data_IF_324738138728
#
_entry.id   IF_324738138728
#
_cell.length_a   1.000
_cell.length_b   1.000
_cell.length_c   1.000
_cell.angle_alpha   90.00
_cell.angle_beta   90.00
_cell.angle_gamma   90.00
#
_symmetry.space_group_name_H-M   'P 1'
#
loop_
_entity.id
_entity.type
_entity.pdbx_description
1 polymer ?
#
# COMPACT_ATOMS: atom_id res chain seq x y z
N UNK A 1 9.74 19.32 -9.65
CA UNK A 1 8.04 19.51 -9.41
C UNK A 1 7.84 18.26 -10.69
N UNK A 2 7.64 17.09 -10.17
CA UNK A 2 7.00 15.96 -11.15
C UNK A 2 5.80 16.56 -11.73
N UNK A 3 4.98 16.63 -13.27
CA UNK A 3 4.09 17.32 -13.61
C UNK A 3 2.53 16.44 -12.39
N UNK A 4 2.05 16.91 -11.97
CA UNK A 4 0.44 15.90 -11.56
C UNK A 4 -0.23 15.22 -12.43
N UNK A 5 -0.64 14.39 -11.66
CA UNK A 5 -1.02 13.30 -12.55
C UNK A 5 -2.99 12.75 -12.37
N UNK A 6 -3.67 12.49 -13.59
CA UNK A 6 -5.13 12.52 -13.18
C UNK A 6 -5.52 11.17 -13.15
N UNK A 7 -5.79 10.45 -12.22
CA UNK A 7 -6.74 9.14 -12.17
C UNK A 7 -7.49 8.72 -13.04
N UNK A 8 -7.45 7.85 -13.52
CA UNK A 8 -8.20 7.56 -15.10
C UNK A 8 -9.62 6.88 -14.71
N UNK A 9 -10.21 6.92 -13.31
CA UNK A 9 -11.23 6.22 -12.69
C UNK A 9 -12.25 7.72 -11.76
N UNK A 10 -11.10 7.77 -10.77
CA UNK A 10 -11.89 9.38 -10.27
C UNK A 10 -11.80 10.14 -10.39
N UNK A 11 -11.05 10.43 -11.55
CA UNK A 11 -10.76 12.06 -11.89
C UNK A 11 -9.77 13.20 -11.05
N UNK A 12 -9.70 12.69 -10.11
CA UNK A 12 -8.97 13.33 -8.94
C UNK A 12 -7.53 13.04 -9.25
N UNK A 13 -6.31 14.76 -8.81
CA UNK A 13 -5.13 14.90 -9.24
C UNK A 13 -4.73 14.19 -8.03
N UNK A 14 -3.21 13.91 -8.48
CA UNK A 14 -2.19 13.07 -7.22
C UNK A 14 -0.54 13.67 -8.36
N UNK A 15 0.19 13.65 -6.62
CA UNK A 15 1.58 13.03 -7.29
C UNK A 15 1.52 11.97 -8.10
N UNK A 16 2.54 11.86 -9.35
CA UNK A 16 2.86 10.75 -10.04
C UNK A 16 3.06 9.68 -9.13
N UNK A 17 3.98 9.41 -8.00
CA UNK A 17 4.32 8.44 -6.95
C UNK A 17 3.17 8.20 -6.23
N UNK A 18 2.13 8.51 -5.96
CA UNK A 18 0.86 8.43 -5.53
C UNK A 18 -0.14 7.41 -6.62
N UNK A 19 0.29 7.28 -8.00
CA UNK A 19 -0.79 6.66 -8.96
C UNK A 19 0.40 5.23 -9.07
N UNK A 20 -0.25 4.06 -10.01
CA UNK A 20 0.03 3.29 -11.00
C UNK A 20 0.03 3.45 -12.44
N UNK A 21 1.44 3.66 -12.95
CA UNK A 21 1.34 4.15 -14.39
C UNK A 21 1.17 2.51 -15.42
N UNK A 22 0.05 2.60 -16.57
CA UNK A 22 -0.26 2.07 -17.30
C UNK A 22 0.10 2.55 -18.61
N UNK A 23 0.65 1.32 -19.86
CA UNK A 23 1.22 1.99 -21.02
C UNK A 23 0.72 0.85 -22.26
N UNK A 24 0.34 1.31 -23.17
CA UNK A 24 0.66 0.07 -24.05
C UNK A 24 1.76 -0.72 -24.23
N UNK A 25 1.92 -1.60 -24.10
CA UNK A 25 2.60 -2.46 -24.79
C UNK A 25 2.25 -3.29 -26.07
N UNK A 26 3.61 -4.45 -26.48
CA UNK A 26 3.49 -5.58 -27.67
C UNK A 26 1.65 -5.99 -27.80
N UNK A 27 1.39 -5.58 -29.10
CA UNK A 27 -0.25 -6.17 -29.41
C UNK A 27 -1.28 -5.62 -28.61
N UNK A 28 -1.61 -4.27 -28.00
CA UNK A 28 -1.83 -3.81 -27.62
C UNK A 28 -2.49 -4.12 -26.25
N UNK A 29 -1.66 -4.97 -25.66
CA UNK A 29 -1.38 -5.28 -23.71
C UNK A 29 -1.25 -4.20 -22.97
N UNK A 30 -2.26 -4.13 -22.17
CA UNK A 30 -1.95 -3.46 -21.09
C UNK A 30 -1.02 -3.44 -20.08
N UNK A 31 0.18 -2.63 -19.80
CA UNK A 31 1.85 -3.08 -18.70
C UNK A 31 1.39 -2.10 -18.03
N UNK A 32 1.70 -2.80 -16.58
CA UNK A 32 1.76 -1.72 -15.25
C UNK A 32 3.57 -1.51 -15.56
N UNK A 33 3.58 0.22 -15.92
CA UNK A 33 4.90 0.88 -15.91
C UNK A 33 5.11 1.07 -14.39
N UNK A 34 5.98 -0.34 -13.16
CA UNK A 34 5.99 -0.09 -11.98
C UNK A 34 6.94 1.19 -11.85
N UNK A 35 8.13 1.73 -12.87
CA UNK A 35 9.13 2.37 -12.53
C UNK A 35 8.77 3.70 -13.03
N UNK A 36 7.79 3.90 -13.88
CA UNK A 36 7.29 5.10 -14.14
C UNK A 36 8.70 5.15 -15.70
N UNK A 37 9.07 4.27 -16.44
CA UNK A 37 10.35 4.48 -17.52
C UNK A 37 10.22 4.47 -18.46
N UNK A 38 9.15 3.46 -19.03
CA UNK A 38 8.58 2.83 -20.15
C UNK A 38 8.42 3.99 -20.83
N UNK A 39 8.64 3.90 -22.92
CA UNK A 39 7.76 5.05 -23.48
C UNK A 39 6.63 4.95 -23.67
N UNK A 40 6.24 6.01 -24.49
CA UNK A 40 5.08 6.18 -24.78
C UNK A 40 4.03 6.75 -23.76
N UNK A 41 2.43 7.02 -24.43
CA UNK A 41 1.76 7.58 -23.55
C UNK A 41 1.28 6.75 -22.28
N UNK A 42 0.95 7.21 -21.17
CA UNK A 42 0.68 7.00 -19.47
C UNK A 42 -1.01 6.73 -19.43
N UNK A 43 -1.60 6.23 -19.10
CA UNK A 43 -2.35 6.14 -18.14
C UNK A 43 -2.27 6.12 -16.87
N UNK A 44 -2.94 6.68 -16.19
CA UNK A 44 -2.66 6.37 -14.62
C UNK A 44 -4.21 6.01 -13.71
N UNK A 45 -3.83 5.22 -13.03
CA UNK A 45 -4.51 4.59 -11.91
C UNK A 45 -4.42 5.07 -10.28
N UNK A 46 -5.47 5.49 -9.25
CA UNK A 46 -4.50 5.79 -7.92
C UNK A 46 -4.65 4.52 -7.11
N UNK A 47 -4.12 4.45 -5.71
CA UNK A 47 -3.94 3.35 -5.11
C UNK A 47 -5.21 2.72 -4.58
N UNK A 48 -6.46 3.67 -4.85
CA UNK A 48 -7.88 3.14 -4.04
C UNK A 48 -8.00 1.67 -4.30
N UNK A 49 -8.72 0.93 -3.54
CA UNK A 49 -9.55 -0.65 -3.77
C UNK A 49 -10.74 0.02 -4.56
N UNK A 50 -11.65 1.36 -4.65
CA UNK A 50 -12.00 1.39 -5.51
C UNK A 50 -12.07 1.82 -6.99
N UNK A 51 -11.04 2.46 -7.10
CA UNK A 51 -10.47 2.61 -8.63
C UNK A 51 -9.53 1.58 -9.26
N UNK A 52 -9.51 0.39 -8.30
CA UNK A 52 -8.61 -0.96 -8.84
C UNK A 52 -10.03 -1.69 -9.41
N UNK A 53 -11.24 -1.80 -8.61
CA UNK A 53 -12.25 -2.59 -9.00
C UNK A 53 -13.09 -2.33 -9.91
N UNK A 54 -13.15 -0.59 -10.06
CA UNK A 54 -13.80 -0.27 -11.15
C UNK A 54 -12.78 -0.95 -12.34
N UNK A 55 -11.53 -0.47 -12.64
CA UNK A 55 -10.61 -0.21 -13.81
C UNK A 55 -10.84 -2.09 -13.91
N UNK A 56 -11.00 -3.17 -13.05
CA UNK A 56 -11.48 -3.98 -13.33
C UNK A 56 -12.73 -4.24 -14.12
N UNK A 57 -13.30 -3.54 -13.73
CA UNK A 57 -15.15 -3.99 -14.77
C UNK A 57 -15.31 -2.87 -15.45
N UNK A 58 -14.60 -1.62 -15.67
CA UNK A 58 -14.78 -0.98 -16.97
C UNK A 58 -13.98 -0.86 -17.86
N UNK A 59 -12.72 -1.48 -17.52
CA UNK A 59 -11.18 -0.70 -18.97
C UNK A 59 -11.39 0.21 -18.86
N UNK A 60 -10.94 1.59 -18.51
CA UNK A 60 -10.86 2.77 -18.63
C UNK A 60 -9.68 3.26 -19.33
N UNK A 61 -8.51 1.90 -19.72
CA UNK A 61 -6.97 2.87 -19.89
C UNK A 61 -7.37 2.97 -21.32
N UNK A 62 -7.80 2.61 -22.68
CA UNK A 62 -8.02 2.68 -23.87
C UNK A 62 -8.34 4.37 -24.57
N UNK A 63 -9.12 4.71 -23.57
CA UNK A 63 -9.21 6.07 -23.47
C UNK A 63 -8.46 7.19 -23.01
N UNK A 64 -7.42 6.76 -22.03
CA UNK A 64 -6.12 7.00 -21.38
C UNK A 64 -4.98 7.15 -22.17
N UNK A 65 -4.73 5.87 -22.86
CA UNK A 65 -4.06 5.63 -23.58
C UNK A 65 -4.09 6.07 -25.15
N UNK A 66 -5.07 6.23 -25.59
CA UNK A 66 -6.25 6.82 -26.88
C UNK A 66 -4.97 5.46 -27.82
N UNK A 67 -5.54 4.27 -27.57
CA UNK A 67 -5.10 2.59 -28.10
C UNK A 67 -6.04 1.87 -27.48
N UNK A 68 -5.60 0.23 -28.16
CA UNK A 68 -6.12 -0.85 -27.14
C UNK A 68 -5.32 -1.29 -26.16
N UNK A 69 -5.69 -1.65 -25.31
CA UNK A 69 -5.26 -1.56 -23.52
C UNK A 69 -6.07 -2.76 -23.16
N UNK A 70 -5.52 -4.25 -23.35
CA UNK A 70 -5.84 -4.93 -23.21
C UNK A 70 -5.45 -6.01 -21.89
N UNK A 71 -5.98 -5.89 -20.64
CA UNK A 71 -5.71 -6.33 -19.30
C UNK A 71 -5.43 -7.80 -19.21
N UNK A 72 -4.21 -8.26 -19.05
CA UNK A 72 -4.45 -9.35 -18.38
C UNK A 72 -4.57 -9.05 -16.72
N UNK A 73 -5.32 -9.57 -15.86
CA UNK A 73 -6.10 -8.88 -14.31
C UNK A 73 -5.48 -9.72 -13.35
N UNK A 74 -5.06 -11.03 -13.98
CA UNK A 74 -4.77 -12.17 -12.81
C UNK A 74 -3.02 -11.53 -12.63
N UNK A 75 -2.73 -11.57 -14.32
CA UNK A 75 -1.06 -10.74 -13.91
C UNK A 75 -0.90 -9.69 -13.38
N UNK A 76 -1.80 -8.70 -13.64
CA UNK A 76 -1.52 -7.51 -13.43
C UNK A 76 -1.94 -7.28 -11.05
N UNK A 77 -2.84 -8.47 -11.06
CA UNK A 77 -2.77 -8.50 -9.44
C UNK A 77 -2.12 -9.30 -8.73
N UNK A 78 -0.98 -10.08 -9.54
CA UNK A 78 -0.30 -10.93 -8.86
C UNK A 78 1.26 -9.91 -8.75
N UNK A 79 1.12 -9.32 -9.69
CA UNK A 79 2.54 -8.13 -9.68
C UNK A 79 2.21 -7.24 -9.15
N UNK A 80 0.88 -6.58 -8.64
CA UNK A 80 0.61 -5.82 -7.72
C UNK A 80 0.93 -6.17 -6.22
N UNK A 81 0.67 -7.43 -5.85
CA UNK A 81 0.72 -8.10 -4.64
C UNK A 81 1.92 -8.37 -4.06
N UNK A 82 3.30 -8.63 -5.38
CA UNK A 82 4.26 -9.14 -5.35
C UNK A 82 4.95 -7.77 -5.19
N UNK A 83 4.98 -6.49 -5.78
CA UNK A 83 5.94 -5.53 -5.36
C UNK A 83 5.10 -4.53 -3.98
N UNK A 84 4.23 -4.77 -3.47
CA UNK A 84 3.49 -4.54 -2.27
C UNK A 84 4.59 -5.27 -1.31
N UNK A 85 4.85 -6.36 -1.43
CA UNK A 85 5.47 -7.00 -0.55
C UNK A 85 7.27 -6.93 -0.80
N UNK A 86 7.46 -6.95 -2.08
CA UNK A 86 9.07 -6.25 -2.15
C UNK A 86 9.68 -4.90 -1.86
N UNK A 87 8.49 -3.88 -2.09
CA UNK A 87 8.43 -2.73 -1.35
C UNK A 87 8.76 -2.92 0.61
N UNK A 88 7.15 -3.44 1.34
CA UNK A 88 7.58 -4.11 2.46
C UNK A 88 8.83 -4.28 2.72
N UNK A 89 9.26 -5.37 2.26
CA UNK A 89 10.82 -5.58 2.93
C UNK A 89 11.78 -4.60 2.77
N UNK A 90 12.21 -3.97 1.45
CA UNK A 90 13.18 -3.11 0.98
C UNK A 90 12.95 -1.82 2.20
N UNK A 91 11.84 -1.46 3.08
CA UNK A 91 11.89 -0.25 3.82
C UNK A 91 11.77 -0.70 5.11
N UNK A 92 11.23 -2.08 5.38
CA UNK A 92 11.47 -2.70 6.50
C UNK A 92 12.72 -2.80 7.38
N UNK A 93 13.42 -3.45 6.25
CA UNK A 93 14.65 -3.53 7.27
C UNK A 93 15.96 -2.20 7.09
N UNK A 94 15.37 -1.17 6.60
CA UNK A 94 16.30 -0.07 6.59
C UNK A 94 15.60 0.63 8.27
N UNK A 95 14.26 0.66 8.19
CA UNK A 95 13.16 0.94 9.23
C UNK A 95 14.09 0.70 10.81
N UNK A 96 14.09 -0.72 10.88
CA UNK A 96 14.57 -1.57 11.95
C UNK A 96 16.34 -0.96 12.01
N UNK A 97 16.94 -1.22 10.89
CA UNK A 97 18.24 -0.19 11.33
C UNK A 97 18.51 0.91 12.34
N UNK A 98 17.34 1.61 11.49
CA UNK A 98 17.09 3.41 12.26
C UNK A 98 16.46 3.43 13.16
N UNK A 99 16.11 2.25 14.03
CA UNK A 99 15.18 2.43 15.40
C UNK A 99 13.73 3.25 15.14
N UNK A 100 13.46 3.11 13.82
CA UNK A 100 11.89 3.69 13.83
C UNK A 100 10.61 2.88 13.92
N UNK A 101 10.96 1.96 14.67
CA UNK A 101 9.90 0.77 14.08
C UNK A 101 9.60 0.45 16.14
N UNK A 102 8.40 0.28 16.17
CA UNK A 102 7.75 -0.45 17.54
C UNK A 102 7.13 -1.48 17.03
N UNK A 103 7.57 -2.74 17.92
CA UNK A 103 7.10 -3.76 17.75
C UNK A 103 5.84 -4.78 18.35
N UNK A 104 5.03 -5.15 18.20
CA UNK A 104 4.15 -5.72 19.10
C UNK A 104 3.09 -4.86 19.83
N UNK A 105 2.37 -5.34 20.08
CA UNK A 105 0.85 -4.61 20.68
C UNK A 105 1.21 -3.71 21.75
N UNK A 106 1.90 -4.33 22.69
CA UNK A 106 2.31 -3.12 24.47
C UNK A 106 3.25 -2.47 24.09
N UNK A 107 4.10 -2.82 23.01
CA UNK A 107 4.89 -1.73 22.83
C UNK A 107 4.29 -0.56 22.08
N UNK A 108 4.31 -0.80 20.43
CA UNK A 108 2.65 0.30 20.42
C UNK A 108 2.19 0.76 21.15
N UNK A 109 1.16 0.12 22.43
CA UNK A 109 0.31 0.93 22.45
C UNK A 109 1.01 1.80 23.59
N UNK A 110 2.36 1.55 24.60
CA UNK A 110 3.15 2.38 24.94
C UNK A 110 3.45 3.78 24.45
N UNK A 111 4.58 3.40 23.22
CA UNK A 111 4.40 4.58 22.21
C UNK A 111 3.28 5.50 21.90
N UNK A 112 2.34 4.94 21.78
CA UNK A 112 0.77 6.06 21.38
C UNK A 112 0.50 6.98 22.52
N UNK A 113 0.80 5.97 23.84
CA UNK A 113 0.16 6.87 25.46
C UNK A 113 1.36 7.59 25.73
N UNK A 114 2.33 7.68 24.94
CA UNK A 114 3.46 8.64 25.13
C UNK A 114 3.85 10.10 24.56
N UNK A 115 3.02 9.80 23.43
CA UNK A 115 2.79 10.83 22.67
C UNK A 115 3.76 10.81 21.71
N UNK A 116 4.33 9.34 21.64
CA UNK A 116 5.28 9.21 20.40
C UNK A 116 4.13 8.76 19.09
N UNK A 117 5.55 9.00 17.76
CA UNK A 117 4.55 8.69 16.52
C UNK A 117 3.85 9.56 15.60
N UNK A 118 3.73 11.04 16.59
CA UNK A 118 2.74 12.15 15.35
C UNK A 118 3.47 11.75 14.16
N UNK A 119 2.12 11.83 13.35
CA UNK A 119 2.34 11.63 11.86
C UNK A 119 3.15 10.41 11.27
N UNK A 120 3.23 9.75 12.32
CA UNK A 120 3.54 8.09 11.89
C UNK A 120 2.32 6.86 11.53
N UNK A 121 2.43 5.84 11.51
CA UNK A 121 1.97 5.16 11.31
C UNK A 121 1.33 3.93 11.97
N UNK A 122 0.40 3.25 12.54
CA UNK A 122 0.34 1.63 13.25
C UNK A 122 -0.20 0.64 11.73
N UNK A 123 0.51 -0.52 12.11
CA UNK A 123 0.68 -1.30 10.41
C UNK A 123 -0.14 -2.36 11.34
N UNK A 124 -1.53 -3.21 10.83
CA UNK A 124 -1.91 -3.97 11.42
C UNK A 124 -2.34 -5.10 10.33
N UNK A 125 -1.25 -6.41 10.41
CA UNK A 125 -1.49 -7.51 9.49
C UNK A 125 -3.02 -7.99 9.37
N UNK A 126 -3.27 -7.92 7.85
CA UNK A 126 -4.88 -8.56 7.32
C UNK A 126 -5.34 -9.38 7.61
N UNK A 127 -4.48 -10.79 8.48
CA UNK A 127 -5.50 -11.61 9.11
C UNK A 127 -5.13 -11.39 10.33
N UNK A 128 -4.68 -10.19 11.10
CA UNK A 128 -4.73 -10.27 12.40
C UNK A 128 -5.53 -8.83 13.36
N UNK A 129 -6.14 -8.20 11.54
CA UNK A 129 -6.89 -7.37 11.98
C UNK A 129 -7.98 -7.13 12.44
N UNK A 130 -8.92 -8.02 12.81
CA UNK A 130 -10.17 -8.16 13.64
C UNK A 130 -10.32 -7.68 15.17
N UNK A 131 -9.37 -8.10 16.06
CA UNK A 131 -9.25 -7.21 17.41
C UNK A 131 -8.14 -6.54 17.40
N UNK A 132 -7.07 -6.54 17.07
CA UNK A 132 -5.81 -6.12 16.92
C UNK A 132 -6.60 -4.37 16.49
N UNK A 133 -7.31 -4.12 15.19
CA UNK A 133 -7.84 -3.06 14.42
C UNK A 133 -8.01 -1.91 15.76
N UNK A 134 -9.51 -2.86 16.15
CA UNK A 134 -10.39 -2.51 16.97
C UNK A 134 -9.53 -1.42 18.34
N UNK A 135 -8.42 -2.43 18.99
CA UNK A 135 -7.45 -2.11 20.22
C UNK A 135 -6.40 -0.80 19.59
N UNK A 136 -6.34 -0.52 18.54
CA UNK A 136 -5.30 0.30 18.23
C UNK A 136 -6.48 1.73 17.44
N UNK A 137 -7.24 1.77 16.86
CA UNK A 137 -8.37 2.90 16.64
C UNK A 137 -8.41 3.76 16.95
N UNK A 138 -9.03 3.92 18.06
CA UNK A 138 -8.98 4.95 19.46
C UNK A 138 -7.85 5.48 19.26
N UNK A 139 -6.95 4.99 19.94
CA UNK A 139 -5.67 5.21 20.25
C UNK A 139 -4.75 6.24 19.27
N UNK A 140 -4.71 5.53 18.20
CA UNK A 140 -4.19 6.27 16.68
C UNK A 140 -4.80 7.32 16.40
N UNK A 141 -6.21 7.31 16.61
CA UNK A 141 -7.17 8.45 16.34
C UNK A 141 -6.13 10.13 16.99
N UNK A 142 -6.39 9.48 18.54
CA UNK A 142 -6.42 10.69 19.71
C UNK A 142 -4.79 10.93 19.47
N UNK A 143 -3.84 10.13 18.82
CA UNK A 143 -2.27 10.68 18.79
C UNK A 143 -2.51 11.13 17.43
N UNK A 144 -2.84 11.11 16.24
CA UNK A 144 -2.71 11.95 15.08
C UNK A 144 -2.01 10.82 14.53
N UNK A 145 -1.79 9.18 14.73
CA UNK A 145 -1.00 8.32 13.86
C UNK A 145 -1.85 7.58 12.90
N UNK A 146 -1.19 7.19 11.20
CA UNK A 146 -2.12 6.69 10.89
C UNK A 146 -2.68 5.28 11.03
N UNK A 147 -3.57 4.39 11.05
CA UNK A 147 -4.18 3.03 10.80
C UNK A 147 -4.28 2.26 10.26
N UNK A 148 -3.16 2.14 9.27
CA UNK A 148 -2.85 1.05 8.20
C UNK A 148 -3.25 -0.29 8.13
N UNK A 149 -3.72 -0.79 7.31
CA UNK A 149 -3.98 -2.37 7.18
C UNK A 149 -2.79 -3.04 6.11
N UNK A 150 -2.25 -3.90 7.14
CA UNK A 150 -0.71 -4.12 5.74
C UNK A 150 -0.88 -5.81 5.55
N UNK A 151 0.85 -6.13 5.55
CA UNK A 151 0.46 -7.63 5.01
C UNK A 151 0.59 -8.40 5.90
N UNK A 152 0.10 -10.25 5.70
CA UNK A 152 0.32 -10.72 6.65
C UNK A 152 0.99 -11.03 7.41
N UNK A 153 0.46 -11.17 8.79
CA UNK A 153 1.51 -10.98 10.29
C UNK A 153 3.18 -12.25 9.64
N UNK A 154 2.77 -13.26 9.23
CA UNK A 154 4.03 -13.92 8.82
C UNK A 154 5.09 -13.13 8.17
N UNK A 155 4.24 -12.29 6.81
CA UNK A 155 5.64 -11.60 6.28
C UNK A 155 5.67 -10.18 7.39
N UNK A 156 5.26 -9.51 7.76
CA UNK A 156 5.61 -8.54 8.66
C UNK A 156 6.50 -9.02 9.87
N UNK A 157 6.74 -10.30 10.11
CA UNK A 157 7.97 -11.07 11.30
C UNK A 157 8.96 -11.36 10.98
N UNK A 158 8.90 -11.65 9.29
CA UNK A 158 10.14 -12.44 8.23
C UNK A 158 11.63 -11.24 8.40
N UNK A 159 11.04 -10.28 7.97
CA UNK A 159 12.26 -8.96 7.71
C UNK A 159 12.98 -9.45 8.94
N UNK A 160 12.41 -9.07 10.49
CA UNK A 160 12.24 -9.05 11.50
C UNK A 160 13.41 -9.83 12.28
N UNK A 161 13.44 -10.84 11.77
CA UNK A 161 13.65 -12.42 12.02
C UNK A 161 12.91 -12.76 13.75
N UNK A 162 11.39 -12.47 13.33
CA UNK A 162 10.53 -12.82 14.32
C UNK A 162 9.45 -13.56 13.20
N UNK A 163 9.02 -14.34 14.14
CA UNK A 163 7.55 -15.61 13.55
C UNK A 163 6.46 -14.74 12.91
N UNK A 164 5.77 -14.47 14.08
CA UNK A 164 4.45 -13.72 13.51
C UNK A 164 4.37 -12.46 14.00
N UNK A 165 3.90 -11.30 13.38
CA UNK A 165 3.89 -9.80 13.65
C UNK A 165 2.91 -9.06 13.77
N UNK A 166 1.78 -9.04 14.48
CA UNK A 166 0.63 -8.47 14.46
C UNK A 166 0.44 -7.21 13.83
N UNK A 167 1.21 -6.60 14.32
CA UNK A 167 1.23 -5.35 14.74
C UNK A 167 2.93 -4.60 14.91
N UNK A 168 2.96 -3.41 14.43
CA UNK A 168 4.20 -2.33 14.15
C UNK A 168 4.02 -1.28 14.25
N UNK A 169 4.11 -0.54 14.55
CA UNK A 169 4.12 0.91 14.65
C UNK A 169 5.45 1.60 13.92
N UNK A 170 5.06 2.69 13.68
CA UNK A 170 6.17 2.98 12.27
C UNK A 170 6.35 4.68 12.41
N UNK A 171 7.64 5.13 12.52
CA UNK A 171 7.39 6.77 13.11
C UNK A 171 7.65 7.06 11.60
N UNK A 172 7.08 8.87 11.79
CA UNK A 172 6.66 9.61 10.79
C UNK A 172 7.69 9.59 9.63
N UNK A 173 9.36 9.33 9.77
CA UNK A 173 10.10 8.81 8.45
C UNK A 173 9.94 7.91 7.54
N UNK A 174 9.11 7.04 8.20
CA UNK A 174 8.60 6.50 7.26
C UNK A 174 7.28 5.26 6.67
N UNK A 175 6.58 6.58 6.98
CA UNK A 175 4.69 6.84 6.86
C UNK A 175 4.44 6.64 5.29
N UNK A 176 5.60 7.20 4.50
CA UNK A 176 5.22 7.38 3.08
C UNK A 176 5.76 6.01 2.46
N UNK A 177 6.38 5.10 2.61
CA UNK A 177 6.67 3.61 2.48
C UNK A 177 5.65 2.68 2.99
N UNK A 178 5.20 2.82 4.35
CA UNK A 178 3.89 2.40 4.85
C UNK A 178 2.90 2.25 4.16
N UNK A 179 2.28 3.54 4.04
CA UNK A 179 1.04 4.52 3.19
C UNK A 179 0.90 3.49 1.49
N UNK A 180 2.08 3.40 0.87
CA UNK A 180 2.58 3.10 -0.50
C UNK A 180 1.86 1.80 -0.54
N UNK A 181 3.04 0.91 0.63
CA UNK A 181 3.19 -0.66 0.49
C UNK A 181 1.72 -1.13 0.88
N UNK A 182 0.93 -0.31 1.62
CA UNK A 182 -0.43 -0.88 2.03
C UNK A 182 -1.15 -0.73 1.08
N UNK A 183 -1.29 0.24 0.83
CA UNK A 183 -2.18 1.08 -0.47
C UNK A 183 -1.74 0.17 -2.25
N UNK A 184 -0.72 -0.32 -2.39
CA UNK A 184 -0.53 -0.84 -3.50
C UNK A 184 -0.64 -2.55 -3.15
N UNK A 185 -1.10 -2.83 -1.61
CA UNK A 185 -1.02 -4.61 -1.07
C UNK A 185 -2.73 -4.89 -1.30
N UNK A 186 -3.85 -3.52 -1.20
CA UNK A 186 -5.09 -3.84 -1.19
C UNK A 186 -5.67 -4.90 -0.52
N UNK A 187 -4.86 -4.78 0.93
CA UNK A 187 -5.42 -5.76 1.79
C UNK A 187 -6.40 -5.94 2.04
N UNK A 188 -7.27 -6.58 2.24
CA UNK A 188 -8.79 -7.20 3.21
C UNK A 188 -8.55 -7.61 4.38
N UNK A 189 -9.47 -7.03 5.54
CA UNK A 189 -9.39 -7.39 6.31
C UNK A 189 -10.12 -8.98 6.45
N UNK A 190 -9.60 -10.29 6.65
CA UNK A 190 -10.18 -11.51 6.85
C UNK A 190 -10.82 -11.60 7.57
N UNK A 191 -12.22 -11.28 6.96
CA UNK A 191 -13.61 -12.02 8.19
C UNK A 191 -13.02 -12.89 8.99
N UNK A 192 -12.70 -12.89 10.34
CA UNK A 192 -12.91 -14.25 11.01
C UNK A 192 -13.51 -14.84 11.00
N UNK A 193 -14.32 -15.89 10.25
CA UNK A 193 -14.90 -17.10 10.06
C UNK A 193 -14.64 -17.48 11.35
N UNK A 194 -15.55 -17.51 12.18
CA UNK A 194 -15.85 -18.36 13.51
C UNK A 194 -14.58 -18.47 14.56
#
# INVERSE_FOLDING_TARGET
>A
MAPERTCVVCREVFEPEALMRFVQGPEGRLVWDRFHRLPGRGAWLCLSPECWAQAHKRNPFPRGLKGPATPDWGQLESLRSQTALEGWDGWMGLAVKAGALKMGGDEVEQWLRQGGGAGGAVVVACDAAGRMWHRFEKASDQSGVALLLGPPAERMGLVLDRGRLAVVGVESTFLGQARRCTALGLWSRESSAE
#
